data_IF_683275183679
#
_entry.id   IF_683275183679
#
_cell.length_a   1.000
_cell.length_b   1.000
_cell.length_c   1.000
_cell.angle_alpha   90.00
_cell.angle_beta   90.00
_cell.angle_gamma   90.00
#
_symmetry.space_group_name_H-M   'P 1'
#
loop_
_entity.id
_entity.type
_entity.pdbx_description
1 polymer ?
#
# COMPACT_ATOMS: atom_id res chain seq x y z
N UNK A 1 12.60 12.28 24.67
CA UNK A 1 12.54 12.79 22.97
C UNK A 1 11.03 10.98 23.04
N UNK A 2 10.20 11.29 22.26
CA UNK A 2 8.92 10.89 22.51
C UNK A 2 9.50 8.94 21.68
N UNK A 3 9.39 8.01 22.12
CA UNK A 3 9.63 6.96 21.60
C UNK A 3 9.11 6.52 19.96
N UNK A 4 9.96 6.05 19.13
CA UNK A 4 9.90 6.04 17.58
C UNK A 4 8.59 4.99 17.65
N UNK A 5 7.83 4.50 17.05
CA UNK A 5 6.39 3.86 16.71
C UNK A 5 6.41 3.54 15.35
N UNK A 6 6.18 1.58 15.17
CA UNK A 6 5.70 1.84 13.80
C UNK A 6 4.27 1.13 13.53
N UNK A 7 3.74 1.26 12.87
CA UNK A 7 2.18 1.00 12.56
C UNK A 7 2.43 0.20 11.25
N UNK A 8 1.67 -0.83 11.18
CA UNK A 8 1.57 -1.60 9.59
C UNK A 8 0.07 -1.91 9.59
N UNK A 9 -0.34 -1.60 8.06
CA UNK A 9 -1.61 -1.53 8.00
C UNK A 9 -1.68 -2.80 7.16
N UNK A 10 -1.86 -4.11 7.00
CA UNK A 10 -2.08 -4.83 5.47
C UNK A 10 -3.62 -5.34 6.04
N UNK A 11 -3.86 -5.74 4.15
CA UNK A 11 -5.12 -5.98 3.80
C UNK A 11 -5.75 -6.41 2.37
N UNK A 12 -6.87 -6.83 1.75
CA UNK A 12 -6.99 -6.46 0.65
C UNK A 12 -6.90 -5.47 -0.15
N UNK A 13 -7.08 -5.50 -1.50
CA UNK A 13 -7.76 -4.43 -2.24
C UNK A 13 -8.48 -3.73 -1.94
N UNK A 14 -8.39 -2.08 -1.72
CA UNK A 14 -9.92 -1.45 -2.10
C UNK A 14 -10.77 -1.82 -0.67
N UNK A 15 -10.06 -2.40 0.48
CA UNK A 15 -10.15 -2.08 1.89
C UNK A 15 -10.31 -0.75 2.57
N UNK A 16 -9.93 0.36 2.14
CA UNK A 16 -9.82 1.61 2.75
C UNK A 16 -8.63 1.96 3.47
N UNK A 17 -7.20 0.96 3.30
CA UNK A 17 -6.29 0.96 4.13
C UNK A 17 -5.44 2.72 3.91
N UNK A 18 -5.84 3.27 2.53
CA UNK A 18 -4.70 4.21 2.28
C UNK A 18 -5.12 5.52 2.68
N UNK A 19 -6.23 4.92 2.73
CA UNK A 19 -7.13 6.42 3.13
C UNK A 19 -7.65 6.38 4.96
N UNK A 20 -7.53 5.70 5.37
CA UNK A 20 -7.66 5.65 6.79
C UNK A 20 -6.61 5.73 7.22
N UNK A 21 -5.23 5.09 6.74
CA UNK A 21 -3.77 5.12 6.98
C UNK A 21 -3.10 6.69 6.82
N UNK A 22 -3.44 7.03 6.18
CA UNK A 22 -3.46 8.46 6.06
C UNK A 22 -3.99 9.76 6.80
N UNK A 23 -5.53 9.35 6.89
CA UNK A 23 -6.16 10.09 8.38
C UNK A 23 -5.32 9.86 9.48
N UNK A 24 -5.29 8.52 9.60
CA UNK A 24 -4.81 8.20 11.34
C UNK A 24 -3.52 8.92 11.88
N UNK A 25 -2.87 9.13 10.45
CA UNK A 25 -1.01 9.77 10.64
C UNK A 25 -1.53 10.82 10.75
N UNK A 26 -2.21 11.83 10.18
CA UNK A 26 -2.37 12.79 10.07
C UNK A 26 -3.10 13.44 11.61
N UNK A 27 -3.79 12.70 12.46
CA UNK A 27 -4.46 12.66 13.56
C UNK A 27 -3.32 12.25 14.74
N UNK A 28 -2.54 11.57 14.55
CA UNK A 28 -1.33 11.02 15.39
C UNK A 28 0.13 12.20 15.16
N UNK A 29 0.32 12.68 13.99
CA UNK A 29 1.08 13.91 13.88
C UNK A 29 2.22 12.91 13.43
N UNK A 30 2.43 12.14 12.42
CA UNK A 30 3.27 10.70 11.97
C UNK A 30 3.22 10.87 10.64
N UNK A 31 4.61 10.34 10.15
CA UNK A 31 4.56 10.10 8.87
C UNK A 31 3.49 8.85 8.41
N UNK A 32 2.87 8.95 6.89
CA UNK A 32 2.21 7.75 6.12
C UNK A 32 3.28 7.75 5.05
N UNK A 33 3.34 6.39 4.64
CA UNK A 33 4.43 6.13 3.95
C UNK A 33 3.07 4.59 3.10
N UNK A 34 2.56 5.29 1.85
CA UNK A 34 2.26 4.42 0.30
C UNK A 34 3.37 3.31 -0.08
N UNK A 35 3.02 2.62 0.43
CA UNK A 35 4.20 1.39 -0.15
C UNK A 35 3.17 1.55 -1.23
N UNK A 36 2.22 1.07 -1.91
CA UNK A 36 1.57 0.80 -3.19
C UNK A 36 1.90 2.03 -4.46
N UNK A 37 2.57 3.12 -3.75
CA UNK A 37 3.06 3.97 -4.42
C UNK A 37 4.36 3.67 -4.74
N UNK A 38 5.06 3.17 -3.97
CA UNK A 38 6.30 2.44 -4.05
C UNK A 38 6.61 1.37 -5.55
N UNK A 39 5.51 0.56 -5.26
CA UNK A 39 5.62 -0.84 -6.44
C UNK A 39 5.00 -0.12 -7.28
N UNK A 40 3.97 0.83 -8.05
CA UNK A 40 4.15 1.44 -8.62
C UNK A 40 4.33 2.69 -9.48
N UNK A 41 5.90 2.97 -9.03
CA UNK A 41 7.22 3.89 -9.31
C UNK A 41 7.62 2.95 -10.19
N UNK A 42 7.91 1.56 -9.42
CA UNK A 42 8.34 0.51 -10.59
C UNK A 42 8.20 0.35 -11.58
N UNK A 43 6.39 0.24 -11.41
CA UNK A 43 5.31 -0.48 -12.43
C UNK A 43 5.56 0.62 -13.36
N UNK A 44 5.53 1.89 -13.11
CA UNK A 44 5.71 2.95 -13.98
C UNK A 44 7.04 2.79 -14.57
N UNK A 45 7.89 2.83 -13.95
CA UNK A 45 9.61 2.44 -15.27
C UNK A 45 9.73 1.59 -16.08
N UNK A 46 9.27 -0.05 -15.42
CA UNK A 46 8.89 -0.95 -16.71
C UNK A 46 7.79 -0.66 -17.36
N UNK A 47 6.83 0.23 -17.53
CA UNK A 47 5.66 0.53 -18.62
C UNK A 47 6.44 1.47 -19.29
N UNK A 48 7.52 2.49 -19.03
CA UNK A 48 8.07 3.67 -19.69
C UNK A 48 9.12 2.61 -20.61
N UNK A 49 9.54 1.66 -20.53
CA UNK A 49 10.34 0.82 -21.43
C UNK A 49 9.65 -0.07 -22.21
N UNK A 50 8.52 -0.47 -21.87
CA UNK A 50 7.77 -1.17 -22.79
C UNK A 50 8.03 -2.66 -22.33
N UNK A 51 8.70 -2.90 -20.88
CA UNK A 51 8.59 -4.13 -20.92
C UNK A 51 7.76 -4.86 -20.37
N UNK A 52 7.23 -6.32 -20.26
CA UNK A 52 6.06 -6.94 -20.03
C UNK A 52 6.35 -7.21 -18.16
N UNK A 53 5.45 -6.38 -17.16
CA UNK A 53 5.44 -6.56 -15.94
C UNK A 53 5.91 -7.83 -15.34
N UNK A 54 5.53 -9.22 -16.10
CA UNK A 54 5.31 -10.73 -15.88
C UNK A 54 6.78 -11.12 -15.91
N UNK A 55 7.94 -10.51 -17.14
CA UNK A 55 8.91 -10.74 -17.02
C UNK A 55 9.88 -10.27 -15.90
N UNK A 56 10.13 -11.52 -15.41
CA UNK A 56 11.01 -11.36 -14.14
C UNK A 56 12.26 -10.85 -14.33
N UNK A 57 13.00 -11.59 -15.49
CA UNK A 57 14.08 -11.41 -16.15
C UNK A 57 14.54 -10.29 -16.54
N UNK A 58 13.49 -9.61 -17.37
CA UNK A 58 13.52 -8.31 -18.22
C UNK A 58 13.71 -7.09 -16.56
N UNK A 59 12.49 -7.43 -15.54
CA UNK A 59 12.56 -6.33 -15.40
C UNK A 59 13.37 -6.45 -13.96
N UNK A 60 13.70 -7.83 -13.82
CA UNK A 60 15.47 -7.04 -12.99
C UNK A 60 16.38 -6.52 -13.46
N UNK A 61 16.33 -6.76 -14.39
CA UNK A 61 17.85 -6.48 -15.32
C UNK A 61 17.69 -4.77 -15.05
N UNK A 62 16.98 -4.26 -15.00
CA UNK A 62 16.56 -2.87 -15.34
C UNK A 62 16.47 -2.08 -13.73
N UNK A 63 16.11 -2.55 -12.67
CA UNK A 63 16.24 -2.23 -11.62
C UNK A 63 17.31 -1.14 -10.99
N UNK A 64 18.63 -1.43 -11.20
CA UNK A 64 20.13 -0.83 -10.98
C UNK A 64 19.38 0.81 -11.56
N UNK A 65 19.24 0.69 -12.88
CA UNK A 65 19.21 2.21 -13.73
C UNK A 65 17.61 2.80 -12.92
N UNK A 66 16.72 2.24 -11.56
CA UNK A 66 15.54 2.92 -11.49
C UNK A 66 16.20 3.76 -10.51
N UNK A 67 16.95 5.07 -10.50
CA UNK A 67 17.18 5.76 -9.46
C UNK A 67 15.56 6.22 -8.33
N UNK A 68 15.34 5.37 -8.01
CA UNK A 68 13.99 5.90 -7.16
C UNK A 68 14.07 6.78 -5.81
N UNK A 69 13.65 7.53 -6.01
CA UNK A 69 12.93 8.46 -4.73
C UNK A 69 12.10 8.76 -3.69
N UNK A 70 11.89 8.00 -2.65
CA UNK A 70 10.77 8.80 -1.95
C UNK A 70 10.95 10.21 -0.96
N UNK A 71 9.98 11.35 -0.97
CA UNK A 71 10.14 12.43 -0.41
C UNK A 71 9.10 12.94 0.08
N UNK A 72 8.76 14.11 0.79
CA UNK A 72 7.04 14.17 1.41
C UNK A 72 7.76 15.91 0.66
N UNK A 73 6.46 16.54 0.31
CA UNK A 73 6.55 17.87 0.27
C UNK A 73 6.36 18.84 1.17
N UNK A 74 5.90 19.66 1.09
CA UNK A 74 5.68 20.95 2.31
C UNK A 74 4.25 20.47 3.09
N UNK A 75 3.68 19.87 2.77
CA UNK A 75 2.13 19.74 2.93
C UNK A 75 2.25 18.28 4.19
N UNK A 76 3.54 17.62 3.78
CA UNK A 76 3.95 16.41 4.43
C UNK A 76 3.49 14.75 3.49
N UNK A 77 2.63 15.32 1.79
CA UNK A 77 2.91 14.51 1.53
C UNK A 77 3.55 13.43 0.86
N UNK A 78 3.73 12.57 0.61
CA UNK A 78 4.24 10.94 -0.14
C UNK A 78 4.91 12.07 -1.40
N UNK A 79 5.59 12.05 -1.99
CA UNK A 79 6.31 12.14 -3.52
C UNK A 79 7.28 11.29 -4.15
N UNK A 80 6.63 10.98 -5.27
CA UNK A 80 7.88 9.68 -5.69
C UNK A 80 8.80 10.51 -7.19
N UNK A 81 10.01 10.34 -7.00
CA UNK A 81 11.09 10.25 -8.33
C UNK A 81 11.53 9.59 -8.81
N UNK A 82 11.31 8.90 -10.31
CA UNK A 82 11.89 8.09 -10.79
C UNK A 82 13.15 8.73 -12.05
N UNK A 83 14.32 8.20 -11.26
CA UNK A 83 15.58 8.87 -12.28
C UNK A 83 15.35 10.41 -12.11
N UNK A 84 14.96 11.21 -11.08
CA UNK A 84 15.11 12.67 -10.47
C UNK A 84 13.74 13.48 -11.16
N UNK A 85 13.12 12.82 -12.07
CA UNK A 85 11.63 13.56 -12.34
C UNK A 85 10.56 12.68 -11.28
N UNK A 86 10.21 13.55 -10.90
CA UNK A 86 8.48 13.59 -10.32
C UNK A 86 7.52 13.11 -10.88
N UNK A 87 7.26 11.67 -10.58
CA UNK A 87 6.30 10.70 -11.08
C UNK A 87 5.25 10.31 -10.20
N UNK A 88 4.58 11.14 -9.57
CA UNK A 88 3.58 10.86 -8.38
C UNK A 88 2.15 10.89 -9.11
N UNK A 89 2.33 11.74 -9.87
CA UNK A 89 1.06 11.81 -10.69
C UNK A 89 0.29 10.79 -12.03
N UNK A 90 1.25 10.11 -12.37
CA UNK A 90 1.95 9.50 -13.39
C UNK A 90 1.52 7.90 -12.55
N UNK A 91 1.99 7.78 -11.64
CA UNK A 91 2.02 6.45 -11.25
C UNK A 91 0.39 5.93 -10.16
N UNK A 92 -0.69 7.20 -10.91
CA UNK A 92 -1.60 6.86 -10.34
C UNK A 92 -2.92 6.70 -11.62
N UNK A 93 -2.17 6.49 -12.72
CA UNK A 93 -3.12 5.97 -13.63
C UNK A 93 -3.29 4.94 -13.81
N UNK A 94 -4.55 4.51 -14.30
CA UNK A 94 -5.52 3.14 -13.84
C UNK A 94 -4.44 1.65 -14.39
N UNK A 95 -3.68 1.64 -15.57
CA UNK A 95 -3.03 0.72 -15.66
C UNK A 95 -1.94 0.65 -14.61
N UNK A 96 -0.99 1.57 -14.19
CA UNK A 96 0.00 1.30 -12.80
C UNK A 96 0.00 0.31 -11.80
N UNK A 97 -1.64 0.18 -11.43
CA UNK A 97 -2.14 -0.82 -10.34
C UNK A 97 -1.92 -2.20 -10.88
N UNK A 98 -1.94 -2.53 -12.11
CA UNK A 98 -1.74 -3.88 -12.82
C UNK A 98 -0.46 -4.07 -12.78
N UNK A 99 0.29 -3.03 -13.06
CA UNK A 99 1.58 -3.21 -13.23
C UNK A 99 2.36 -3.58 -11.45
N UNK A 100 2.20 -2.58 -10.96
CA UNK A 100 2.55 -2.83 -8.99
C UNK A 100 2.16 -4.15 -8.83
N UNK A 101 0.69 -4.70 -8.97
CA UNK A 101 0.66 -6.29 -8.64
C UNK A 101 1.19 -6.97 -9.31
N UNK A 102 2.09 -7.17 -10.64
CA UNK A 102 2.73 -7.77 -11.26
C UNK A 102 4.06 -7.96 -10.61
N UNK A 103 4.74 -6.60 -10.83
CA UNK A 103 6.04 -6.58 -10.39
C UNK A 103 6.03 -6.82 -9.12
N UNK A 104 5.53 -6.78 -7.97
CA UNK A 104 5.35 -6.79 -6.54
C UNK A 104 5.27 -8.48 -6.22
N UNK A 105 4.99 -9.21 -7.05
CA UNK A 105 5.50 -10.95 -7.41
C UNK A 105 6.79 -11.22 -7.65
N UNK A 106 7.49 -10.38 -7.99
CA UNK A 106 8.72 -10.38 -8.78
C UNK A 106 10.00 -10.31 -7.17
N UNK A 107 10.76 -11.38 -6.84
CA UNK A 107 11.35 -11.77 -5.87
C UNK A 107 12.43 -10.39 -5.84
N UNK A 108 13.29 -9.97 -6.64
CA UNK A 108 14.58 -9.03 -7.04
C UNK A 108 13.70 -7.42 -6.83
N UNK A 109 12.64 -7.07 -7.27
CA UNK A 109 11.78 -5.90 -6.83
C UNK A 109 11.46 -5.97 -5.51
N UNK A 110 11.24 -6.93 -4.81
CA UNK A 110 10.73 -6.61 -3.65
C UNK A 110 12.18 -6.54 -2.72
N UNK A 111 13.61 -6.88 -2.87
CA UNK A 111 14.44 -6.88 -2.40
C UNK A 111 15.32 -6.22 -2.44
N UNK A 112 14.71 -5.21 -3.98
CA UNK A 112 15.64 -3.67 -3.84
C UNK A 112 14.68 -2.87 -3.21
N UNK A 113 13.34 -3.11 -2.57
CA UNK A 113 12.50 -1.89 -2.29
C UNK A 113 12.84 -2.09 -0.94
N UNK A 114 13.22 -3.08 -0.14
CA UNK A 114 12.74 -3.48 1.10
C UNK A 114 13.32 -2.32 2.23
N UNK A 115 14.82 -1.95 1.72
CA UNK A 115 15.59 -1.01 2.83
C UNK A 115 15.20 -0.19 2.72
N UNK A 116 14.40 0.65 1.47
CA UNK A 116 13.58 1.94 1.02
C UNK A 116 12.91 2.17 2.16
N UNK A 117 11.63 0.95 2.16
CA UNK A 117 10.81 1.26 3.25
C UNK A 117 11.10 1.20 4.50
N UNK A 118 12.23 0.01 4.82
CA UNK A 118 12.42 0.05 6.12
C UNK A 118 13.08 1.20 6.82
N UNK A 119 13.93 1.92 6.19
CA UNK A 119 14.31 2.83 6.66
C UNK A 119 13.57 4.28 6.41
N UNK A 120 12.70 4.32 6.25
CA UNK A 120 11.40 5.07 7.01
C UNK A 120 10.89 5.11 8.27
N UNK A 121 10.84 3.73 8.86
CA UNK A 121 10.44 3.35 9.62
C UNK A 121 11.75 3.28 10.64
N UNK A 122 13.19 3.23 10.89
CA UNK A 122 14.40 3.72 11.79
C UNK A 122 14.30 5.46 11.59
N UNK A 123 13.67 6.27 10.34
CA UNK A 123 14.16 7.57 10.65
C UNK A 123 13.02 8.43 11.35
N UNK A 124 11.57 7.69 11.91
CA UNK A 124 10.29 8.62 12.24
C UNK A 124 9.20 7.70 12.19
N UNK A 125 8.48 7.86 13.51
CA UNK A 125 7.38 7.10 13.94
C UNK A 125 6.19 7.52 12.34
N UNK A 126 6.22 6.44 11.93
CA UNK A 126 5.60 6.03 10.67
C UNK A 126 4.11 4.87 10.56
N UNK A 127 3.19 5.16 9.83
CA UNK A 127 1.57 4.07 9.73
C UNK A 127 2.13 4.09 7.81
N UNK A 128 2.55 2.69 7.91
CA UNK A 128 3.16 2.49 6.68
C UNK A 128 1.57 1.26 6.20
N UNK A 129 1.13 1.11 4.83
CA UNK A 129 0.09 0.00 4.55
C UNK A 129 0.43 -0.18 3.50
N UNK A 130 -0.04 -1.66 3.11
CA UNK A 130 0.23 -2.48 2.20
C UNK A 130 -0.08 -4.06 2.22
N UNK A 131 0.52 -4.96 2.12
CA UNK A 131 0.00 -6.28 2.14
C UNK A 131 1.15 -7.24 3.00
N UNK A 132 1.78 -6.54 3.26
CA UNK A 132 2.84 -7.87 3.82
C UNK A 132 4.18 -7.03 4.72
N UNK A 133 3.13 -5.69 4.91
CA UNK A 133 4.37 -4.41 6.01
C UNK A 133 4.33 -5.31 7.60
N UNK A 134 3.43 -5.87 7.93
CA UNK A 134 3.76 -6.47 9.40
C UNK A 134 4.20 -8.04 9.60
N UNK A 135 4.42 -8.78 8.52
CA UNK A 135 5.20 -9.80 8.14
C UNK A 135 6.28 -9.96 7.26
N UNK A 136 6.73 -9.17 6.87
CA UNK A 136 7.95 -8.97 5.80
C UNK A 136 8.79 -7.68 5.95
N UNK A 137 8.29 -6.85 5.91
CA UNK A 137 8.89 -5.28 5.78
C UNK A 137 9.20 -4.74 7.49
N UNK A 138 8.03 -4.94 8.17
CA UNK A 138 8.22 -4.39 9.76
C UNK A 138 7.31 -5.87 10.39
N UNK A 139 8.21 -6.75 10.26
CA UNK A 139 7.97 -7.94 11.58
C UNK A 139 8.04 -7.40 12.83
N UNK A 140 8.56 -6.45 13.07
CA UNK A 140 8.57 -6.22 14.35
C UNK A 140 7.82 -5.02 14.50
N UNK A 141 6.95 -4.35 13.88
CA UNK A 141 6.34 -3.37 14.15
C UNK A 141 5.37 -3.11 15.23
N UNK A 142 5.27 -2.00 16.47
CA UNK A 142 5.10 -1.57 17.29
C UNK A 142 3.26 -1.98 17.05
N UNK A 143 2.62 -1.86 16.34
CA UNK A 143 1.20 -1.77 15.80
C UNK A 143 1.22 -2.94 14.42
N UNK A 144 0.32 -3.45 14.45
CA UNK A 144 0.00 -4.58 13.06
C UNK A 144 -1.77 -4.80 13.32
N UNK A 145 -2.06 -4.15 12.09
CA UNK A 145 -3.70 -4.14 11.84
C UNK A 145 -4.31 -5.01 10.29
N UNK A 146 -4.33 -5.76 10.46
CA UNK A 146 -5.65 -6.10 9.31
C UNK A 146 -6.59 -5.86 9.30
N UNK A 147 -6.51 -4.70 7.78
CA UNK A 147 -7.69 -4.11 7.71
C UNK A 147 -8.71 -4.85 6.87
N UNK A 148 -9.99 -5.13 6.65
CA UNK A 148 -10.90 -6.40 5.96
C UNK A 148 -12.07 -5.45 5.44
N UNK A 149 -12.56 -5.84 4.91
CA UNK A 149 -14.17 -5.97 3.88
C UNK A 149 -14.27 -6.87 3.13
N UNK A 150 -15.46 -6.91 3.62
CA UNK A 150 -15.98 -8.13 2.30
C UNK A 150 -15.84 -7.35 0.81
N UNK A 151 -15.92 -8.14 -0.18
CA UNK A 151 -15.25 -8.25 -1.18
C UNK A 151 -16.32 -7.07 -2.36
N UNK A 152 -17.54 -7.66 -2.30
CA UNK A 152 -18.75 -6.77 -2.33
C UNK A 152 -18.96 -5.68 -1.85
N UNK A 153 -18.29 -5.13 -0.90
CA UNK A 153 -18.40 -3.90 0.01
C UNK A 153 -17.41 -3.14 -0.66
N UNK A 154 -16.10 -3.96 -0.98
CA UNK A 154 -15.12 -3.05 -1.87
C UNK A 154 -15.23 -2.57 -2.84
N UNK A 155 -15.93 -3.56 -3.64
CA UNK A 155 -16.36 -3.46 -4.86
C UNK A 155 -17.37 -2.24 -5.41
N UNK A 156 -18.20 -2.14 -4.58
CA UNK A 156 -19.32 -0.89 -4.54
C UNK A 156 -18.51 0.61 -3.91
N UNK A 157 -17.84 0.06 -3.15
CA UNK A 157 -16.55 1.65 -2.66
C UNK A 157 -15.98 2.16 -4.18
N UNK A 158 -15.07 0.89 -4.48
CA UNK A 158 -14.11 1.24 -5.74
C UNK A 158 -15.60 2.05 -7.13
N UNK A 159 -16.86 1.51 -7.16
CA UNK A 159 -17.09 1.95 -8.02
C UNK A 159 -17.83 3.54 -8.06
N UNK A 160 -18.28 3.71 -6.92
CA UNK A 160 -18.15 5.05 -6.46
C UNK A 160 -17.11 6.27 -6.29
N UNK A 161 -16.01 5.52 -6.56
CA UNK A 161 -14.91 5.97 -6.82
C UNK A 161 -14.37 6.18 -8.32
N UNK A 162 -14.58 5.40 -9.17
CA UNK A 162 -14.63 5.62 -10.78
C UNK A 162 -15.80 6.27 -10.87
N UNK A 163 -17.12 6.67 -10.36
CA UNK A 163 -17.72 7.65 -10.77
C UNK A 163 -17.62 8.80 -10.92
N UNK A 164 -17.31 8.82 -9.40
CA UNK A 164 -16.33 10.68 -9.08
C UNK A 164 -15.59 10.85 -10.03
N UNK A 165 -14.57 9.83 -10.27
CA UNK A 165 -13.31 10.16 -11.16
C UNK A 165 -13.83 10.62 -12.66
N UNK A 166 -15.21 10.06 -12.97
CA UNK A 166 -15.58 10.46 -14.24
C UNK A 166 -15.52 9.01 -15.70
N UNK A 167 -14.98 7.71 -15.05
CA UNK A 167 -14.58 6.59 -15.54
C UNK A 167 -15.35 5.63 -15.34
N UNK A 168 -16.76 5.37 -15.17
CA UNK A 168 -17.37 4.38 -14.56
C UNK A 168 -17.25 3.31 -14.82
N UNK A 169 -17.08 2.03 -14.30
CA UNK A 169 -17.47 0.74 -14.60
C UNK A 169 -18.41 -0.19 -14.04
N UNK A 170 -18.63 -1.44 -14.90
CA UNK A 170 -19.50 -2.18 -14.62
C UNK A 170 -19.33 -3.24 -12.93
N UNK A 171 -19.90 -3.00 -12.14
CA UNK A 171 -20.04 -3.51 -10.49
C UNK A 171 -19.34 -5.10 -10.69
N UNK A 172 -20.30 -5.89 -11.80
CA UNK A 172 -19.56 -7.69 -11.91
C UNK A 172 -17.90 -7.30 -12.37
N UNK A 173 -17.57 -6.31 -12.72
CA UNK A 173 -16.27 -6.05 -13.79
C UNK A 173 -15.53 -5.51 -12.39
N UNK A 174 -15.97 -4.81 -11.80
CA UNK A 174 -14.92 -4.33 -10.66
C UNK A 174 -14.61 -5.24 -9.48
N UNK A 175 -16.08 -5.90 -9.36
CA UNK A 175 -15.79 -7.39 -7.95
C UNK A 175 -14.86 -8.20 -8.72
N UNK A 176 -15.19 -8.96 -9.79
CA UNK A 176 -14.14 -9.70 -10.16
C UNK A 176 -12.49 -9.09 -10.55
N UNK A 177 -12.16 -8.03 -10.67
CA UNK A 177 -11.21 -7.66 -10.43
C UNK A 177 -10.23 -7.66 -9.49
N UNK A 178 -11.45 -7.38 -8.03
CA UNK A 178 -10.50 -7.35 -6.99
C UNK A 178 -10.65 -8.51 -5.90
N UNK A 179 -11.94 -9.73 -6.71
CA UNK A 179 -11.33 -11.05 -6.53
C UNK A 179 -10.21 -11.80 -6.58
N UNK A 180 -9.97 -11.79 -8.23
CA UNK A 180 -8.85 -11.58 -8.86
C UNK A 180 -7.46 -10.98 -8.02
N UNK A 181 -7.52 -9.81 -8.05
CA UNK A 181 -6.25 -9.74 -7.06
C UNK A 181 -6.12 -10.34 -5.68
N UNK A 182 -6.93 -10.24 -5.08
CA UNK A 182 -7.12 -10.93 -3.78
C UNK A 182 -6.51 -12.21 -3.50
N UNK A 183 -6.56 -12.82 -4.85
CA UNK A 183 -6.52 -14.40 -5.26
C UNK A 183 -5.07 -14.33 -5.33
N UNK A 184 -4.60 -13.57 -6.55
CA UNK A 184 -3.40 -13.01 -6.90
C UNK A 184 -2.28 -13.01 -5.36
N UNK A 185 -2.62 -11.78 -4.66
CA UNK A 185 -2.14 -11.26 -3.61
C UNK A 185 -1.37 -12.27 -2.37
N UNK A 186 -2.72 -13.16 -2.16
CA UNK A 186 -3.17 -13.96 -1.02
C UNK A 186 -1.99 -15.36 -1.77
N UNK A 187 -2.18 -15.61 -2.80
CA UNK A 187 -1.12 -16.76 -3.69
C UNK A 187 0.23 -17.04 -3.84
N UNK A 188 0.88 -15.64 -4.05
CA UNK A 188 1.76 -15.19 -4.32
C UNK A 188 2.97 -16.23 -3.27
N UNK A 189 4.11 -16.69 -4.27
CA UNK A 189 4.79 -17.77 -3.60
C UNK A 189 5.50 -16.85 -2.58
N UNK A 190 6.24 -15.57 -2.96
CA UNK A 190 6.67 -14.40 -1.39
C UNK A 190 5.89 -13.67 -1.30
N UNK A 191 6.44 -13.65 -0.28
CA UNK A 191 5.09 -12.69 1.23
C UNK A 191 4.16 -12.24 0.41
N UNK A 192 2.99 -13.71 0.62
CA UNK A 192 1.55 -13.39 0.61
C UNK A 192 0.71 -12.58 1.26
N UNK A 193 -0.11 -12.13 0.60
CA UNK A 193 -1.35 -11.41 1.77
C UNK A 193 -1.71 -12.26 2.47
N UNK A 194 -1.36 -11.90 3.66
CA UNK A 194 -1.68 -12.74 5.53
C UNK A 194 -1.90 -12.00 6.48
N UNK A 195 -2.50 -12.34 7.39
CA UNK A 195 -2.90 -11.71 8.74
C UNK A 195 -1.76 -11.96 9.60
N UNK A 196 -0.74 -11.45 10.08
CA UNK A 196 0.66 -11.44 11.02
C UNK A 196 -0.33 -12.02 12.18
N UNK A 197 0.40 -13.03 13.04
CA UNK A 197 -0.40 -13.76 14.07
C UNK A 197 -0.45 -12.42 15.75
N UNK A 198 -0.04 -11.27 15.51
CA UNK A 198 0.17 -10.69 16.26
C UNK A 198 -0.81 -9.04 15.60
N UNK A 199 -1.63 -9.46 14.61
CA UNK A 199 -1.59 -8.38 14.46
C UNK A 199 -3.57 -8.00 14.64
N UNK A 200 -4.09 -6.91 14.90
CA UNK A 200 -5.62 -6.88 15.25
C UNK A 200 -6.43 -6.88 13.78
N UNK A 201 -7.27 -7.78 13.75
CA UNK A 201 -8.10 -7.86 12.60
C UNK A 201 -9.38 -6.45 12.81
N UNK A 202 -9.34 -5.56 11.72
CA UNK A 202 -10.58 -4.82 11.58
C UNK A 202 -11.31 -4.84 10.62
N UNK A 203 -12.79 -4.92 10.96
CA UNK A 203 -13.85 -5.39 9.72
C UNK A 203 -14.33 -3.57 9.09
N UNK A 204 -14.45 -3.28 8.44
CA UNK A 204 -14.92 -2.10 7.91
C UNK A 204 -15.94 -1.77 7.03
N UNK A 205 -16.35 -3.62 7.19
CA UNK A 205 -17.55 -3.42 6.27
C UNK A 205 -18.83 -3.16 6.51
N UNK A 206 -19.02 -2.29 7.58
CA UNK A 206 -20.40 -2.02 8.21
C UNK A 206 -20.20 -0.76 8.60
N UNK A 207 -18.77 -0.01 8.58
CA UNK A 207 -18.36 1.07 9.27
C UNK A 207 -18.74 2.10 8.39
N UNK A 208 -18.86 3.48 8.44
CA UNK A 208 -18.61 4.67 8.24
C UNK A 208 -16.97 5.07 8.36
N UNK A 209 -16.45 5.83 7.39
CA UNK A 209 -14.79 6.54 7.60
C UNK A 209 -14.91 6.85 8.78
N UNK A 210 -15.54 7.89 9.22
CA UNK A 210 -15.27 8.52 10.98
C UNK A 210 -15.58 7.24 11.91
N UNK A 211 -16.41 6.04 11.52
CA UNK A 211 -16.34 5.23 12.75
C UNK A 211 -15.00 4.35 12.64
N UNK A 212 -14.99 3.93 11.34
CA UNK A 212 -13.48 2.97 11.05
C UNK A 212 -12.04 3.78 11.55
N UNK A 213 -11.83 5.18 11.17
CA UNK A 213 -10.93 5.95 11.82
C UNK A 213 -10.82 6.13 13.18
N UNK A 214 -11.89 6.23 13.76
CA UNK A 214 -11.90 6.16 15.52
C UNK A 214 -11.21 4.55 15.94
N UNK A 215 -12.23 3.47 15.07
CA UNK A 215 -11.40 2.43 15.79
C UNK A 215 -10.43 2.33 15.68
N UNK A 216 -9.22 2.65 14.47
CA UNK A 216 -8.21 2.59 14.10
C UNK A 216 -7.41 3.35 15.02
N UNK A 217 -7.69 4.47 15.17
CA UNK A 217 -6.75 5.44 16.21
C UNK A 217 -7.12 4.86 18.20
N UNK A 218 -7.99 4.44 17.94
CA UNK A 218 -8.38 3.76 19.13
C UNK A 218 -7.49 2.42 19.92
N UNK A 219 -7.13 1.67 18.34
CA UNK A 219 -6.45 0.84 18.02
C UNK A 219 -4.87 1.07 18.46
N UNK A 220 -4.60 1.98 17.85
CA UNK A 220 -3.10 2.32 17.78
C UNK A 220 -2.91 2.75 18.98
N UNK A 221 -3.55 3.88 19.35
CA UNK A 221 -3.53 4.42 20.84
C UNK A 221 -2.91 3.02 22.04
N UNK A 222 -3.92 2.49 22.18
CA UNK A 222 -3.76 1.25 22.97
C UNK A 222 -2.89 0.50 23.02
N UNK A 223 -2.66 -0.08 21.43
CA UNK A 223 -1.48 -1.16 21.58
C UNK A 223 -0.23 -0.31 21.76
N UNK A 224 0.11 0.91 21.20
CA UNK A 224 1.18 2.13 21.19
C UNK A 224 1.48 2.25 22.52
N UNK A 225 0.65 2.49 23.41
CA UNK A 225 0.48 3.37 25.05
C UNK A 225 0.60 4.67 24.85
N UNK A 226 -0.29 5.33 23.85
CA UNK A 226 -0.24 6.56 23.77
C UNK A 226 -1.16 7.11 24.66
#
# INVERSE_FOLDING_TARGET
>A
MAEKYSVAIDGPSGAGKSTLAKAAAAALGICYVDTGAIYRTIGYGVYCRGIDPSDAAAVAAVLPEMRLELHYDQAGLQRMKLAGRDVTEEIRLPEMSKYASKVSAIPAVRDFLLELQRDQARRRSVIMDGRDIGTVVLPDATVKIFLTAAPEVRAMRRCRELEQRGTPQPYEQVLRDIVDRDWADSHRDIAPLCKAEDAVELDTGALTFDESLRLLLDTIRRRAGL
#
